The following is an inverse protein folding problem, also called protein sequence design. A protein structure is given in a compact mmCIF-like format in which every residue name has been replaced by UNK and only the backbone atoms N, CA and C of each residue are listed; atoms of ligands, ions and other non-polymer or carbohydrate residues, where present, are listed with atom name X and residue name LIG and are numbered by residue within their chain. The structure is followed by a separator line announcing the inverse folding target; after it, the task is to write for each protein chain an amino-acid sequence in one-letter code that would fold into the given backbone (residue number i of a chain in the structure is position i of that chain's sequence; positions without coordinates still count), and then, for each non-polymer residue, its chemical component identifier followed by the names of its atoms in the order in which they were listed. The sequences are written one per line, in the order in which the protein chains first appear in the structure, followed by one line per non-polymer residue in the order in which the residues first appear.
data_IF_601567863449
#
_entry.id   IF_601567863449
#
_cell.length_a   1.000
_cell.length_b   1.000
_cell.length_c   1.000
_cell.angle_alpha   90.00
_cell.angle_beta   90.00
_cell.angle_gamma   90.00
#
_symmetry.space_group_name_H-M   'P 1'
#
loop_
_entity.id
_entity.type
_entity.pdbx_description
1 polymer ?
#
# COMPACT_ATOMS: atom_id res chain seq x y z
N UNK A 1 15.32 -55.86 -33.98
CA UNK A 1 13.58 -55.14 -33.20
C UNK A 1 14.24 -54.53 -31.85
N UNK A 2 14.38 -53.40 -31.88
CA UNK A 2 14.88 -52.64 -30.15
C UNK A 2 13.90 -51.83 -29.61
N UNK A 3 13.15 -52.27 -28.57
CA UNK A 3 12.52 -52.07 -28.43
C UNK A 3 12.55 -50.97 -26.75
N UNK A 4 12.39 -49.71 -27.24
CA UNK A 4 12.86 -48.68 -26.51
C UNK A 4 11.48 -48.48 -24.67
N UNK A 5 12.07 -48.95 -23.46
CA UNK A 5 11.15 -48.56 -22.84
C UNK A 5 11.26 -46.83 -22.61
N UNK A 6 10.24 -46.17 -22.27
CA UNK A 6 10.31 -44.64 -21.88
C UNK A 6 9.66 -45.16 -20.72
N UNK A 7 10.13 -44.39 -19.11
CA UNK A 7 9.73 -44.33 -18.04
C UNK A 7 9.50 -43.28 -17.74
N UNK A 8 8.28 -43.19 -17.60
CA UNK A 8 7.93 -41.47 -16.63
C UNK A 8 8.56 -40.89 -15.55
N UNK A 9 8.82 -39.36 -16.28
CA UNK A 9 9.16 -38.46 -15.06
C UNK A 9 8.30 -38.40 -14.43
N UNK A 10 7.78 -38.84 -12.88
CA UNK A 10 6.96 -37.72 -12.43
C UNK A 10 7.35 -36.34 -11.72
N UNK A 11 7.05 -35.74 -11.99
CA UNK A 11 7.09 -33.92 -11.80
C UNK A 11 6.32 -34.21 -10.14
N UNK A 12 7.04 -34.19 -9.36
CA UNK A 12 6.74 -33.58 -8.03
C UNK A 12 6.99 -32.32 -8.16
N UNK A 13 6.01 -31.48 -7.92
CA UNK A 13 5.38 -30.04 -7.48
C UNK A 13 5.60 -29.99 -6.11
N UNK A 14 6.75 -29.14 -5.57
CA UNK A 14 6.50 -29.36 -4.29
C UNK A 14 5.85 -28.09 -3.82
N UNK A 15 4.88 -28.08 -3.18
CA UNK A 15 3.93 -27.16 -2.65
C UNK A 15 4.73 -26.84 -1.85
N UNK A 16 5.55 -25.19 -1.45
CA UNK A 16 6.02 -25.03 -0.05
C UNK A 16 5.04 -24.19 0.25
N UNK A 17 4.37 -24.62 1.45
CA UNK A 17 3.73 -23.69 1.79
C UNK A 17 4.63 -22.35 2.19
N UNK A 18 4.14 -21.35 1.67
CA UNK A 18 4.93 -19.81 1.81
C UNK A 18 4.74 -19.84 3.44
N UNK A 19 5.45 -19.92 4.51
CA UNK A 19 6.36 -19.90 5.55
C UNK A 19 4.94 -17.68 5.83
N UNK A 20 4.34 -17.98 6.78
CA UNK A 20 3.53 -17.11 7.43
C UNK A 20 4.56 -15.79 7.74
N UNK A 21 5.10 -14.92 7.08
CA UNK A 21 5.95 -13.85 7.73
C UNK A 21 5.10 -12.95 8.25
N UNK A 22 6.17 -12.85 9.41
CA UNK A 22 5.47 -10.99 9.86
C UNK A 22 5.59 -10.04 9.45
N UNK A 23 4.53 -8.72 9.11
CA UNK A 23 5.01 -7.78 8.32
C UNK A 23 4.42 -6.29 9.49
N UNK A 24 4.73 -5.66 9.67
CA UNK A 24 4.32 -4.02 10.30
C UNK A 24 4.24 -3.24 8.79
N UNK A 25 2.97 -1.84 8.89
CA UNK A 25 2.87 -0.98 7.91
C UNK A 25 1.48 -0.51 8.66
N UNK A 26 1.42 0.47 7.90
CA UNK A 26 0.18 1.57 8.29
C UNK A 26 -0.39 1.77 7.12
N UNK A 27 -1.83 2.39 7.86
CA UNK A 27 -3.06 2.22 6.85
C UNK A 27 -4.32 2.45 6.83
N UNK A 28 -5.38 2.97 6.53
CA UNK A 28 -6.31 2.95 7.23
C UNK A 28 -7.16 1.30 6.68
N UNK A 29 -7.83 1.17 8.19
CA UNK A 29 -9.09 0.03 7.63
C UNK A 29 -10.32 0.10 7.48
N UNK A 30 -10.62 -0.14 6.36
CA UNK A 30 -12.06 0.04 5.80
C UNK A 30 -12.81 -1.62 5.47
N UNK A 31 -13.83 -1.03 5.42
CA UNK A 31 -15.40 -2.45 5.36
C UNK A 31 -15.44 -2.98 3.83
N UNK A 32 -15.80 -3.77 3.94
CA UNK A 32 -15.93 -4.60 2.36
C UNK A 32 -17.32 -4.43 2.02
N UNK A 33 -17.36 -3.37 1.09
CA UNK A 33 -18.76 -3.06 1.11
C UNK A 33 -19.72 -3.95 0.52
N UNK A 34 -21.06 -4.22 1.72
CA UNK A 34 -22.19 -5.01 1.26
C UNK A 34 -21.71 -6.91 2.21
N UNK A 35 -20.70 -6.86 2.67
CA UNK A 35 -20.28 -7.79 3.64
C UNK A 35 -20.52 -7.14 5.16
N UNK A 36 -20.43 -8.57 6.01
CA UNK A 36 -20.19 -8.21 7.55
C UNK A 36 -19.15 -9.25 7.69
N UNK A 37 -17.92 -8.21 8.72
CA UNK A 37 -16.86 -8.28 9.18
C UNK A 37 -16.08 -8.68 8.28
N UNK A 38 -15.69 -8.21 6.80
CA UNK A 38 -14.66 -8.30 6.21
C UNK A 38 -13.95 -7.16 6.34
N UNK A 39 -12.56 -7.07 6.32
CA UNK A 39 -12.19 -5.84 6.58
C UNK A 39 -11.11 -5.41 5.44
N UNK A 40 -10.50 -4.48 4.96
CA UNK A 40 -9.30 -3.98 4.19
C UNK A 40 -8.40 -3.06 4.92
N UNK A 41 -7.30 -3.49 4.03
CA UNK A 41 -6.35 -1.72 4.27
C UNK A 41 -6.56 -1.27 3.09
N UNK A 42 -7.49 0.20 3.52
CA UNK A 42 -8.14 1.14 2.49
C UNK A 42 -7.16 1.51 1.11
N UNK A 43 -7.55 1.47 -0.52
CA UNK A 43 -6.37 2.21 -1.07
C UNK A 43 -5.63 0.57 -2.05
N UNK A 44 -6.04 -0.46 -0.99
CA UNK A 44 -4.87 -1.73 -1.20
C UNK A 44 -6.08 -3.28 -1.56
N UNK A 45 -5.49 -4.35 -2.08
CA UNK A 45 -6.37 -5.65 -1.94
C UNK A 45 -5.48 -6.21 -0.90
N UNK A 46 -5.80 -5.71 0.63
CA UNK A 46 -5.18 -6.12 1.32
C UNK A 46 -6.26 -6.54 2.44
N UNK A 47 -6.41 -8.24 2.95
CA UNK A 47 -7.51 -8.27 3.77
C UNK A 47 -6.63 -8.38 5.03
N UNK A 48 -7.70 -7.67 5.96
CA UNK A 48 -7.28 -7.93 7.12
C UNK A 48 -7.94 -8.75 7.89
N UNK A 49 -7.43 -9.25 8.61
CA UNK A 49 -8.42 -10.74 9.93
C UNK A 49 -7.61 -10.69 11.30
N UNK A 50 -8.47 -10.85 12.53
CA UNK A 50 -8.40 -10.86 13.66
C UNK A 50 -9.08 -12.35 14.57
N UNK A 51 -8.20 -12.92 15.28
CA UNK A 51 -8.50 -13.25 16.41
C UNK A 51 -9.17 -12.45 17.61
N UNK A 52 -8.20 -11.33 17.66
CA UNK A 52 -7.83 -11.13 19.01
C UNK A 52 -8.51 -9.60 19.28
N UNK A 53 -8.70 -8.93 17.89
CA UNK A 53 -9.20 -7.71 17.96
C UNK A 53 -10.71 -7.41 17.32
N UNK A 54 -11.24 -6.92 17.94
CA UNK A 54 -12.73 -6.40 16.94
C UNK A 54 -12.49 -5.24 15.95
N UNK A 55 -11.85 -5.49 14.93
CA UNK A 55 -11.72 -4.51 13.64
C UNK A 55 -13.05 -3.32 12.83
N UNK A 56 -13.96 -3.83 13.52
CA UNK A 56 -14.94 -2.57 13.49
C UNK A 56 -14.58 -1.45 14.32
N UNK A 57 -13.97 -1.44 15.52
CA UNK A 57 -13.53 -0.51 16.25
C UNK A 57 -12.21 0.23 15.56
N UNK A 58 -11.96 -0.20 14.66
CA UNK A 58 -10.95 0.40 13.62
C UNK A 58 -11.50 0.94 12.44
N UNK A 59 -12.13 1.06 11.55
CA UNK A 59 -13.00 1.32 10.60
C UNK A 59 -13.10 2.80 10.53
N UNK A 60 -12.15 3.37 9.23
CA UNK A 60 -12.38 4.67 8.93
C UNK A 60 -11.19 5.28 9.84
N UNK A 61 -9.89 4.69 10.22
CA UNK A 61 -9.37 5.36 11.32
C UNK A 61 -7.92 4.72 10.81
N UNK A 62 -7.16 5.40 10.55
CA UNK A 62 -5.30 4.99 10.32
C UNK A 62 -4.61 4.55 10.95
N UNK A 63 -4.11 3.38 11.19
CA UNK A 63 -4.05 2.95 11.96
C UNK A 63 -2.33 2.14 11.40
N UNK A 64 -1.27 1.63 12.65
CA UNK A 64 -0.47 0.84 12.47
C UNK A 64 -0.69 -0.74 12.89
N UNK A 65 -0.39 -1.14 12.25
CA UNK A 65 -0.74 -2.99 12.27
C UNK A 65 0.33 -3.77 11.90
N UNK A 66 0.46 -4.49 13.32
CA UNK A 66 2.06 -5.55 13.03
C UNK A 66 1.03 -7.12 12.78
N UNK A 67 1.22 -8.25 11.88
CA UNK A 67 0.24 -9.15 11.83
C UNK A 67 1.47 -10.31 11.17
N UNK A 68 0.60 -11.39 11.02
CA UNK A 68 1.11 -12.45 10.07
C UNK A 68 0.71 -12.22 8.37
N UNK A 69 1.23 -12.22 7.52
CA UNK A 69 0.80 -12.28 6.21
C UNK A 69 1.11 -13.93 5.59
N UNK A 70 0.02 -14.13 4.85
CA UNK A 70 -0.34 -15.30 4.17
C UNK A 70 0.81 -15.38 3.21
N UNK A 71 1.94 -15.19 3.21
CA UNK A 71 3.09 -15.34 2.09
C UNK A 71 2.61 -14.93 0.17
N UNK A 72 1.37 -14.28 0.26
CA UNK A 72 0.87 -14.16 -0.82
C UNK A 72 0.55 -12.77 -1.24
N UNK A 73 1.35 -12.59 -2.47
CA UNK A 73 1.29 -11.26 -2.90
C UNK A 73 -0.06 -10.64 -3.70
N UNK A 74 -0.73 -11.67 -4.06
CA UNK A 74 -2.05 -12.03 -5.59
C UNK A 74 -3.08 -12.04 -4.98
N UNK A 75 -3.28 -12.29 -3.79
CA UNK A 75 -4.05 -12.14 -3.04
C UNK A 75 -3.47 -12.02 -1.25
N UNK A 76 -3.30 -10.86 -0.81
CA UNK A 76 -2.71 -10.69 0.05
C UNK A 76 -3.64 -10.47 1.56
N UNK A 77 -3.33 -11.41 2.83
CA UNK A 77 -4.20 -11.45 3.47
C UNK A 77 -2.91 -11.57 5.12
N UNK A 78 -3.63 -10.49 5.86
CA UNK A 78 -2.60 -10.52 7.27
C UNK A 78 -3.39 -10.75 8.62
N UNK A 79 -3.14 -12.09 9.21
CA UNK A 79 -3.86 -11.72 10.68
C UNK A 79 -3.21 -11.26 11.95
N UNK A 80 -3.70 -10.22 12.23
CA UNK A 80 -3.52 -8.84 13.00
C UNK A 80 -3.39 -9.61 14.25
N UNK A 81 -1.86 -9.21 14.65
CA UNK A 81 -1.23 -9.27 16.21
C UNK A 81 -1.65 -8.26 17.18
N UNK A 82 -1.72 -7.31 16.54
CA UNK A 82 -1.09 -5.70 16.98
C UNK A 82 -1.68 -4.56 16.03
N UNK A 83 -2.57 -3.59 16.53
CA UNK A 83 -2.96 -2.93 15.99
C UNK A 83 -3.28 -1.37 17.18
N UNK A 84 -2.76 -0.01 16.68
CA UNK A 84 -2.82 0.86 17.31
C UNK A 84 -3.23 2.03 16.30
N UNK A 85 -3.84 3.12 16.62
CA UNK A 85 -4.05 4.39 16.25
C UNK A 85 -3.03 5.49 15.87
N UNK A 86 -2.66 5.61 14.65
CA UNK A 86 -1.69 6.74 13.96
C UNK A 86 -1.99 7.72 13.15
N UNK A 87 -1.45 8.76 13.39
CA UNK A 87 -1.58 9.73 12.35
C UNK A 87 -1.27 9.22 11.21
N UNK A 88 -2.01 10.00 10.44
CA UNK A 88 -2.11 10.10 8.82
C UNK A 88 -0.72 10.67 8.20
N UNK A 89 0.61 9.75 7.56
CA UNK A 89 1.95 10.36 7.15
C UNK A 89 1.44 10.84 5.87
N UNK A 90 0.66 10.52 4.58
CA UNK A 90 0.70 10.79 3.82
C UNK A 90 -0.34 10.68 2.64
N UNK A 91 -0.67 11.68 2.02
CA UNK A 91 -1.94 12.16 1.34
C UNK A 91 -2.35 12.26 -0.28
N UNK A 92 -2.50 11.78 -0.91
CA UNK A 92 -2.87 12.71 -2.48
C UNK A 92 -3.90 13.73 -2.38
N UNK A 93 -3.21 14.90 -1.67
CA UNK A 93 -4.33 15.96 -1.45
C UNK A 93 -4.94 16.95 -2.66
N UNK A 94 -5.71 17.58 -2.80
CA UNK A 94 -6.31 18.14 -4.00
C UNK A 94 -7.47 17.75 -4.51
N UNK A 95 -8.39 18.45 -5.74
CA UNK A 95 -9.17 17.94 -6.39
C UNK A 95 -8.76 17.04 -7.58
N UNK A 96 -8.87 15.49 -7.72
CA UNK A 96 -8.01 14.77 -8.82
C UNK A 96 -8.48 14.82 -9.96
N UNK A 97 -8.72 15.89 -10.70
CA UNK A 97 -9.58 16.33 -12.22
C UNK A 97 -8.49 16.34 -12.67
N UNK A 98 -8.63 16.04 -14.17
CA UNK A 98 -8.17 16.43 -15.34
C UNK A 98 -7.67 17.68 -15.45
N UNK A 99 -6.29 18.16 -15.86
CA UNK A 99 -6.15 19.44 -16.07
C UNK A 99 -5.95 20.55 -14.94
N UNK A 100 -5.85 19.85 -13.83
CA UNK A 100 -6.06 20.50 -12.50
C UNK A 100 -4.56 19.92 -12.26
N UNK A 101 -4.01 20.21 -10.59
CA UNK A 101 -3.12 20.81 -10.06
C UNK A 101 -3.35 19.32 -8.90
N UNK A 102 -3.02 18.42 -8.77
CA UNK A 102 -2.61 17.94 -7.59
C UNK A 102 -1.81 17.78 -6.60
N UNK A 103 -1.88 17.21 -4.73
CA UNK A 103 -0.51 17.38 -4.30
C UNK A 103 -0.43 16.27 -3.88
N UNK A 104 0.76 16.07 -3.51
CA UNK A 104 1.57 14.80 -2.48
C UNK A 104 1.38 15.76 -1.17
N UNK A 105 0.86 15.51 0.06
CA UNK A 105 0.57 15.66 1.00
C UNK A 105 1.63 14.63 1.79
N UNK A 106 2.50 15.57 2.73
CA UNK A 106 3.25 14.59 3.82
C UNK A 106 3.45 15.23 4.98
N UNK A 107 2.70 15.12 6.05
CA UNK A 107 2.85 15.28 7.65
C UNK A 107 4.06 14.52 8.72
N UNK A 108 5.00 15.04 8.85
CA UNK A 108 6.41 14.40 9.12
C UNK A 108 6.89 15.37 10.36
N UNK A 109 8.05 15.16 10.94
CA UNK A 109 8.50 16.23 11.73
C UNK A 109 9.23 16.94 10.56
N UNK A 110 9.56 18.14 11.22
CA UNK A 110 10.92 19.48 10.67
C UNK A 110 11.82 18.75 10.08
N UNK A 111 12.68 18.95 9.00
CA UNK A 111 13.53 18.70 8.75
C UNK A 111 13.72 16.80 7.68
N UNK A 112 12.19 16.26 8.03
CA UNK A 112 12.65 14.81 7.51
C UNK A 112 12.28 15.07 5.70
N UNK A 113 13.37 13.92 5.08
CA UNK A 113 13.05 13.92 3.98
C UNK A 113 11.87 12.61 3.40
N UNK A 114 11.08 13.81 2.09
CA UNK A 114 10.15 12.77 2.28
C UNK A 114 10.15 12.51 0.53
N UNK A 115 9.91 11.09 0.16
CA UNK A 115 9.86 10.64 -1.13
C UNK A 115 8.49 10.68 -1.45
N UNK A 116 7.59 10.85 -2.64
CA UNK A 116 6.77 10.19 -2.88
C UNK A 116 5.86 9.50 -4.34
N UNK A 117 5.55 8.21 -4.32
CA UNK A 117 4.78 8.05 -5.36
C UNK A 117 3.68 7.79 -6.02
N UNK A 118 3.45 7.81 -7.42
CA UNK A 118 1.90 7.85 -8.08
C UNK A 118 2.24 6.17 -8.76
N UNK A 119 1.55 5.35 -8.40
CA UNK A 119 1.64 3.95 -9.52
C UNK A 119 -0.19 3.96 -9.90
N UNK A 120 -0.19 3.38 -11.16
CA UNK A 120 -1.53 3.02 -11.41
C UNK A 120 -2.13 1.88 -10.79
N UNK A 121 -1.28 0.76 -10.19
CA UNK A 121 -1.61 -0.44 -9.62
C UNK A 121 -1.08 -0.59 -8.18
N UNK A 122 -2.04 -1.33 -7.41
CA UNK A 122 -0.94 -1.82 -6.17
C UNK A 122 -0.67 -3.04 -6.16
N UNK A 123 0.15 -3.07 -5.22
CA UNK A 123 1.22 -4.72 -4.57
C UNK A 123 0.91 -4.90 -3.41
N UNK A 124 1.50 -5.65 -3.47
CA UNK A 124 2.18 -6.42 -1.66
C UNK A 124 3.86 -7.18 -1.78
N UNK A 125 4.16 -5.80 -1.65
CA UNK A 125 5.95 -6.22 -1.55
C UNK A 125 6.66 -6.26 -0.08
N UNK A 126 6.48 -7.11 0.30
CA UNK A 126 7.50 -6.65 2.16
C UNK A 126 8.81 -6.31 1.91
N UNK A 127 9.18 -4.94 2.26
CA UNK A 127 10.34 -4.89 2.80
C UNK A 127 10.98 -4.37 3.91
N UNK A 128 11.78 -5.94 4.09
CA UNK A 128 12.22 -5.90 5.56
C UNK A 128 11.68 -5.30 6.54
N UNK A 129 12.10 -4.78 7.77
CA UNK A 129 11.44 -4.00 8.77
C UNK A 129 10.61 -2.89 8.65
N UNK A 130 11.06 -2.50 7.65
CA UNK A 130 10.34 -1.08 7.28
C UNK A 130 9.14 -1.06 6.95
N UNK A 131 8.37 -2.19 6.53
CA UNK A 131 6.86 -2.55 6.18
C UNK A 131 6.94 -3.06 5.03
N UNK A 132 5.81 -2.47 4.28
CA UNK A 132 5.08 -3.43 3.16
C UNK A 132 5.14 -2.05 1.72
N UNK A 133 5.27 -2.32 1.08
CA UNK A 133 5.24 -1.10 -0.37
C UNK A 133 3.95 -1.72 -0.83
N UNK A 134 3.05 -1.12 -0.87
CA UNK A 134 1.53 -1.24 -1.52
C UNK A 134 1.45 -0.87 -2.76
N UNK A 135 2.35 -0.11 -3.57
CA UNK A 135 2.11 -0.27 -4.75
C UNK A 135 2.64 -0.71 -5.97
N UNK A 136 2.25 -0.54 -7.14
CA UNK A 136 3.48 -1.38 -7.71
C UNK A 136 4.47 -0.59 -8.72
N UNK A 137 5.74 -0.94 -8.31
CA UNK A 137 7.11 -0.31 -8.70
C UNK A 137 6.95 -0.27 -10.29
N UNK A 138 5.85 -1.43 -11.05
CA UNK A 138 6.29 -1.02 -12.38
C UNK A 138 5.95 -0.38 -13.53
N UNK A 139 4.57 0.37 -12.72
CA UNK A 139 3.55 0.98 -13.18
C UNK A 139 3.80 2.86 -12.44
N UNK A 140 4.67 2.78 -11.56
CA UNK A 140 5.14 4.40 -11.26
C UNK A 140 5.24 5.10 -12.40
N UNK A 141 4.33 5.69 -12.24
CA UNK A 141 4.02 6.98 -13.46
C UNK A 141 4.60 8.61 -12.86
N UNK A 142 4.73 8.71 -11.48
CA UNK A 142 5.34 10.24 -10.83
C UNK A 142 5.78 9.54 -9.93
N UNK A 143 7.19 9.91 -9.63
CA UNK A 143 8.24 10.21 -8.29
C UNK A 143 8.51 11.55 -8.16
N UNK A 144 8.44 11.98 -6.70
CA UNK A 144 8.82 13.74 -6.45
C UNK A 144 9.68 13.23 -4.83
N UNK A 145 9.57 14.63 -4.79
CA UNK A 145 10.71 14.22 -3.54
C UNK A 145 11.05 15.54 -2.72
N UNK A 146 10.85 16.06 -1.32
CA UNK A 146 11.28 17.30 -0.74
C UNK A 146 11.45 16.84 0.52
N UNK A 147 11.62 18.20 1.51
CA UNK A 147 12.13 18.31 2.35
C UNK A 147 10.81 18.64 3.62
N UNK A 148 10.37 17.90 4.58
CA UNK A 148 9.19 18.53 5.22
C UNK A 148 9.74 20.10 6.04
N UNK A 149 8.94 20.82 6.13
CA UNK A 149 9.31 22.39 6.10
C UNK A 149 8.54 22.47 7.82
N UNK A 150 9.48 23.68 8.62
CA UNK A 150 9.12 23.88 9.94
C UNK A 150 7.95 23.99 10.14
N UNK A 151 6.68 24.17 9.30
CA UNK A 151 5.41 24.07 9.73
C UNK A 151 5.12 22.05 9.99
N UNK A 152 5.92 20.82 9.93
CA UNK A 152 5.75 19.85 9.58
C UNK A 152 5.14 19.62 8.71
N UNK A 153 4.45 20.04 7.98
CA UNK A 153 3.71 19.91 6.33
C UNK A 153 4.89 19.83 5.22
N UNK A 154 4.84 19.07 4.61
CA UNK A 154 5.18 19.51 2.53
C UNK A 154 3.74 19.06 2.07
N UNK A 155 4.01 20.05 0.96
CA UNK A 155 2.89 19.51 -0.02
C UNK A 155 3.59 19.72 -1.43
N UNK A 156 3.85 18.50 -2.30
CA UNK A 156 4.44 18.44 -3.76
C UNK A 156 3.42 18.69 -4.63
N UNK A 157 3.21 19.96 -5.60
CA UNK A 157 2.10 19.59 -6.60
C UNK A 157 2.31 19.05 -7.64
N UNK A 158 1.27 18.53 -8.88
CA UNK A 158 1.66 17.86 -9.70
C UNK A 158 0.62 17.97 -10.69
N UNK A 159 0.47 18.30 -11.72
CA UNK A 159 -0.24 18.19 -12.98
C UNK A 159 -0.62 16.81 -13.14
N UNK A 160 -1.98 16.92 -13.29
CA UNK A 160 -2.90 15.68 -13.74
C UNK A 160 -3.09 16.42 -15.27
N UNK A 161 -2.88 15.53 -16.63
CA UNK A 161 -2.79 15.94 -17.64
C UNK A 161 -4.29 16.02 -18.55
N UNK A 162 -4.84 17.21 -19.73
CA UNK A 162 -6.16 17.32 -19.58
C UNK A 162 -6.54 16.43 -21.09
N UNK A 163 -6.60 14.90 -20.65
CA UNK A 163 -7.16 13.95 -21.15
C UNK A 163 -8.30 12.97 -20.97
N UNK A 164 -9.39 13.06 -21.60
CA UNK A 164 -10.43 12.63 -20.96
C UNK A 164 -10.35 11.03 -21.01
N UNK A 165 -9.40 10.89 -21.35
CA UNK A 165 -9.08 9.26 -21.11
C UNK A 165 -8.63 8.59 -19.93
N UNK A 166 -8.44 10.09 -18.57
CA UNK A 166 -7.95 8.97 -17.23
C UNK A 166 -9.02 9.55 -16.62
N UNK A 167 -9.99 9.83 -17.06
CA UNK A 167 -11.42 9.80 -16.04
C UNK A 167 -11.83 8.82 -15.66
N UNK A 168 -12.21 8.31 -14.34
CA UNK A 168 -12.24 7.11 -13.50
C UNK A 168 -11.08 6.19 -13.71
N UNK A 169 -9.92 6.60 -14.27
CA UNK A 169 -8.60 5.79 -13.68
C UNK A 169 -8.51 6.21 -11.99
N UNK A 170 -8.21 5.23 -11.47
CA UNK A 170 -7.40 5.00 -10.46
C UNK A 170 -6.25 5.30 -10.10
N UNK A 171 -5.49 5.97 -8.91
CA UNK A 171 -4.09 6.47 -9.32
C UNK A 171 -4.00 6.18 -7.62
N UNK A 172 -2.72 5.55 -7.40
CA UNK A 172 -2.53 4.80 -5.95
C UNK A 172 -1.11 5.44 -5.50
N UNK A 173 -1.33 6.21 -4.40
CA UNK A 173 0.24 6.92 -4.40
C UNK A 173 0.66 6.12 -2.55
N UNK A 174 2.00 5.69 -2.38
CA UNK A 174 2.63 5.51 -1.19
C UNK A 174 4.10 6.40 -0.85
N UNK A 175 4.82 6.89 -0.37
CA UNK A 175 5.97 7.20 -0.20
C UNK A 175 6.31 6.76 1.36
N UNK A 176 8.12 7.27 0.93
CA UNK A 176 8.68 7.14 2.82
C UNK A 176 9.39 8.35 3.00
N UNK A 177 9.06 8.23 4.24
CA UNK A 177 9.87 9.53 5.20
C UNK A 177 11.26 9.14 5.77
N UNK A 178 12.14 10.19 5.39
CA UNK A 178 13.91 9.79 5.85
C UNK A 178 13.93 11.00 6.79
N UNK A 179 13.69 10.25 7.97
CA UNK A 179 14.92 11.18 9.38
C UNK A 179 15.54 10.35 10.37
N UNK A 180 16.76 11.33 10.10
CA UNK A 180 17.85 10.26 11.58
C UNK A 180 18.57 9.37 11.00
N UNK A 181 18.45 9.18 9.63
CA UNK A 181 19.06 8.18 8.50
C UNK A 181 18.07 7.42 8.60
N UNK A 182 16.96 6.94 9.29
CA UNK A 182 16.00 5.98 9.34
C UNK A 182 15.05 6.39 7.96
N UNK A 183 14.53 5.33 7.33
CA UNK A 183 13.14 5.01 6.72
C UNK A 183 12.22 5.01 7.24
N UNK A 184 10.57 5.45 6.82
CA UNK A 184 9.09 4.76 7.16
C UNK A 184 8.64 4.60 5.77
N UNK A 185 8.05 3.88 5.61
CA UNK A 185 6.99 3.63 4.54
C UNK A 185 5.85 4.18 5.30
N UNK A 186 5.03 4.90 4.36
CA UNK A 186 3.98 5.58 4.76
C UNK A 186 2.63 5.06 4.58
N UNK A 187 1.57 5.43 4.99
CA UNK A 187 0.42 4.77 4.75
C UNK A 187 0.18 5.20 3.35
N UNK A 188 -0.55 4.12 2.35
CA UNK A 188 -1.37 4.10 1.20
C UNK A 188 -2.21 5.21 0.76
N UNK A 189 -2.66 5.88 0.33
CA UNK A 189 -3.76 6.49 -0.59
C UNK A 189 -4.14 6.30 -2.01
N UNK A 190 -5.23 6.29 -2.47
CA UNK A 190 -6.02 6.67 -3.80
C UNK A 190 -6.94 7.77 -3.80
N UNK A 191 -6.92 7.57 -5.22
CA UNK A 191 -7.82 8.82 -5.64
C UNK A 191 -8.65 8.55 -7.25
N UNK A 192 -9.51 8.19 -7.14
CA UNK A 192 -10.15 8.26 -9.03
C UNK A 192 -9.64 9.56 -9.48
N UNK A 193 -9.51 9.59 -10.35
CA UNK A 193 -9.62 11.07 -11.42
C UNK A 193 -10.70 11.49 -11.91
N UNK A 194 -11.08 12.74 -11.82
CA UNK A 194 -12.34 12.97 -12.36
C UNK A 194 -12.67 14.19 -13.42
N UNK A 195 -13.92 14.12 -13.96
CA UNK A 195 -13.74 15.50 -14.54
C UNK A 195 -12.90 17.37 -13.78
#
# INVERSE_FOLDING_TARGET
MQTTLLAPIALFVLSTSALAQEVTFTGKVEDVSGTTNQFVLGCTDTQLTSAFFNLNLFVGEQVQITGQWNGSAANPSVAVDAISVVPEVFEIGGGTKIGKTSTLGFTAAPGSGALGFISLNTSFTPFGAEGVIFIDQSQIVLSASGTVGGAGVLQIPFQIPNSPALVGLDIYGQGAVVAGGLVSLTNPDCKTIDN
#
